data_IF_830657875118
#
_entry.id   IF_830657875118
#
_cell.length_a   1.000
_cell.length_b   1.000
_cell.length_c   1.000
_cell.angle_alpha   90.00
_cell.angle_beta   90.00
_cell.angle_gamma   90.00
#
_symmetry.space_group_name_H-M   'P 1'
#
loop_
_entity.id
_entity.type
_entity.pdbx_description
1 polymer ?
#
# COMPACT_ATOMS: atom_id res chain seq x y z
N UNK A 1 -14.93 3.98 5.46
CA UNK A 1 -16.09 3.84 4.77
C UNK A 1 -15.65 1.91 4.31
N UNK A 2 -16.03 0.55 4.44
CA UNK A 2 -16.00 -0.49 3.45
C UNK A 2 -17.31 -0.55 2.83
N UNK A 3 -16.69 -0.72 1.53
CA UNK A 3 -17.38 -0.99 0.38
C UNK A 3 -17.11 -2.27 -0.13
N UNK A 4 -17.58 -3.27 -0.51
CA UNK A 4 -17.14 -4.65 -1.10
C UNK A 4 -15.97 -5.06 -0.83
N UNK A 5 -15.24 -4.85 1.13
CA UNK A 5 -13.97 -5.14 0.97
C UNK A 5 -13.21 -4.08 0.65
N UNK A 6 -13.25 -3.06 -0.14
CA UNK A 6 -12.40 -1.92 -0.37
C UNK A 6 -12.72 -0.43 0.44
N UNK A 7 -11.75 -0.41 0.91
CA UNK A 7 -11.36 0.81 2.23
C UNK A 7 -11.65 2.12 1.62
N UNK A 8 -12.39 3.04 1.03
CA UNK A 8 -13.13 4.20 0.92
C UNK A 8 -13.01 4.68 2.54
N UNK A 9 -11.96 5.77 1.64
CA UNK A 9 -12.08 7.30 2.90
C UNK A 9 -12.41 8.05 2.27
N UNK A 10 -13.61 8.92 2.65
CA UNK A 10 -14.09 10.22 2.28
C UNK A 10 -12.95 11.13 2.84
N UNK A 11 -12.71 12.70 1.95
CA UNK A 11 -11.95 13.45 2.46
C UNK A 11 -12.97 13.87 3.58
N UNK A 12 -12.62 14.31 4.85
CA UNK A 12 -13.32 15.33 5.74
C UNK A 12 -13.89 16.51 4.78
N UNK A 13 -12.79 17.40 3.89
CA UNK A 13 -13.01 18.09 3.55
C UNK A 13 -14.20 18.55 2.35
N UNK A 14 -14.05 17.39 1.29
CA UNK A 14 -15.24 16.85 0.39
C UNK A 14 -16.92 16.38 1.26
N UNK A 15 -16.37 16.48 2.54
CA UNK A 15 -18.03 16.09 3.11
C UNK A 15 -18.56 17.55 3.63
N UNK A 16 -17.48 18.14 4.08
CA UNK A 16 -17.71 19.49 4.31
C UNK A 16 -18.23 20.20 3.49
N UNK A 17 -17.86 20.37 2.32
CA UNK A 17 -18.29 21.20 1.09
C UNK A 17 -19.51 20.58 0.54
N UNK A 18 -19.71 19.47 0.52
CA UNK A 18 -21.31 18.84 -0.16
C UNK A 18 -22.21 19.23 0.79
N UNK A 19 -22.02 19.36 1.88
CA UNK A 19 -23.05 19.36 3.03
C UNK A 19 -23.45 21.68 2.95
N UNK A 20 -21.94 21.98 3.30
CA UNK A 20 -22.03 23.43 2.89
C UNK A 20 -23.00 23.85 1.15
N UNK A 21 -22.98 23.07 -0.43
CA UNK A 21 -23.63 23.75 -1.40
C UNK A 21 -24.86 22.87 -1.05
N UNK A 22 -25.40 21.97 -0.50
CA UNK A 22 -26.80 21.20 -0.09
C UNK A 22 -27.39 22.16 0.58
N UNK A 23 -27.03 22.57 1.81
CA UNK A 23 -27.44 23.81 2.70
C UNK A 23 -28.13 25.03 1.66
N UNK A 24 -26.15 25.33 0.90
CA UNK A 24 -26.75 26.86 0.22
C UNK A 24 -27.59 26.78 -1.04
N UNK A 25 -28.14 25.77 -1.54
CA UNK A 25 -29.32 24.82 -2.49
C UNK A 25 -30.81 25.26 -1.52
N UNK A 26 -30.07 24.53 -0.65
CA UNK A 26 -32.03 25.00 0.02
C UNK A 26 -32.49 26.08 0.59
N UNK A 27 -31.43 26.54 1.02
CA UNK A 27 -31.45 28.42 1.22
C UNK A 27 -31.98 28.87 0.20
N UNK A 28 -31.11 29.18 -0.73
CA UNK A 28 -31.89 29.77 -2.39
C UNK A 28 -33.05 29.20 -3.03
N UNK A 29 -33.65 27.53 -2.84
CA UNK A 29 -34.75 27.39 -2.82
C UNK A 29 -36.23 27.88 -1.77
N UNK A 30 -35.38 27.92 -0.69
CA UNK A 30 -36.44 28.74 0.38
C UNK A 30 -37.02 29.89 -0.22
N UNK A 31 -35.85 30.98 -0.88
CA UNK A 31 -35.99 32.39 -1.22
C UNK A 31 -36.95 32.52 -2.18
N UNK A 32 -36.30 31.73 -2.93
CA UNK A 32 -36.88 31.97 -4.82
C UNK A 32 -38.17 31.26 -4.86
N UNK A 33 -38.32 30.33 -4.18
CA UNK A 33 -39.24 28.90 -4.52
C UNK A 33 -39.12 28.16 -5.95
N UNK A 34 -37.66 28.78 -6.62
CA UNK A 34 -37.56 28.12 -7.78
C UNK A 34 -36.98 26.78 -7.93
N UNK A 35 -37.67 25.83 -8.79
CA UNK A 35 -37.48 24.36 -8.48
C UNK A 35 -36.09 23.98 -9.23
N UNK A 36 -35.65 24.87 -10.24
CA UNK A 36 -34.21 25.08 -10.68
C UNK A 36 -33.37 24.62 -9.66
N UNK A 37 -33.10 24.75 -8.37
CA UNK A 37 -31.75 24.18 -7.75
C UNK A 37 -32.17 23.31 -7.29
N UNK A 38 -33.01 22.43 -6.79
CA UNK A 38 -33.69 20.93 -6.84
C UNK A 38 -32.96 20.36 -8.00
N UNK A 39 -33.91 20.52 -9.08
CA UNK A 39 -33.44 19.58 -9.72
C UNK A 39 -32.35 19.79 -10.52
N UNK A 40 -31.31 20.50 -10.70
CA UNK A 40 -30.14 20.51 -11.00
C UNK A 40 -29.16 20.71 -9.71
N UNK A 41 -29.03 21.26 -8.28
CA UNK A 41 -28.42 21.84 -7.57
C UNK A 41 -28.09 20.46 -6.69
N UNK A 42 -29.35 19.43 -6.13
CA UNK A 42 -28.95 18.18 -6.22
C UNK A 42 -28.48 17.04 -6.60
N UNK A 43 -28.82 16.64 -8.50
CA UNK A 43 -27.60 15.78 -8.70
C UNK A 43 -26.37 16.74 -8.71
N UNK A 44 -25.82 17.81 -8.66
CA UNK A 44 -24.51 18.21 -8.90
C UNK A 44 -24.01 17.85 -7.22
N UNK A 45 -24.91 17.81 -6.28
CA UNK A 45 -24.18 17.60 -5.02
C UNK A 45 -24.12 16.30 -4.84
N UNK A 46 -24.70 15.25 -5.45
CA UNK A 46 -24.75 14.10 -5.37
C UNK A 46 -23.51 13.51 -6.84
N UNK A 47 -22.95 14.22 -7.22
CA UNK A 47 -21.77 14.51 -8.39
C UNK A 47 -20.64 14.63 -7.73
N UNK A 48 -21.01 15.52 -7.00
CA UNK A 48 -19.48 16.13 -6.12
C UNK A 48 -19.27 15.03 -4.99
N UNK A 49 -20.10 14.07 -4.79
CA UNK A 49 -19.51 13.18 -3.74
C UNK A 49 -19.54 11.83 -4.60
N UNK A 50 -20.06 11.98 -5.50
CA UNK A 50 -20.18 10.08 -6.35
C UNK A 50 -19.49 9.94 -6.99
N UNK A 51 -18.37 11.07 -8.16
CA UNK A 51 -17.62 10.96 -8.52
C UNK A 51 -16.00 11.17 -7.66
N UNK A 52 -15.74 11.64 -6.96
CA UNK A 52 -14.45 11.02 -5.74
C UNK A 52 -14.33 10.05 -5.08
N UNK A 53 -15.73 9.35 -4.89
CA UNK A 53 -16.07 7.83 -4.17
C UNK A 53 -15.50 7.07 -5.59
N UNK A 54 -16.15 7.09 -6.37
CA UNK A 54 -16.00 6.33 -7.93
C UNK A 54 -14.21 6.08 -8.28
N UNK A 55 -13.58 7.32 -7.99
CA UNK A 55 -12.13 7.21 -8.49
C UNK A 55 -11.53 6.49 -7.62
N UNK A 56 -12.05 6.27 -6.27
CA UNK A 56 -11.26 5.90 -5.30
C UNK A 56 -11.41 3.90 -5.03
N UNK A 57 -12.83 3.97 -5.23
CA UNK A 57 -13.48 2.60 -5.47
C UNK A 57 -12.39 2.26 -6.46
N UNK A 58 -12.39 2.91 -7.49
CA UNK A 58 -11.49 2.37 -9.14
C UNK A 58 -9.89 2.22 -8.76
N UNK A 59 -9.28 2.88 -8.12
CA UNK A 59 -8.17 2.46 -7.73
C UNK A 59 -7.86 1.97 -7.23
N UNK A 60 -8.70 1.55 -5.81
CA UNK A 60 -8.03 0.77 -5.08
C UNK A 60 -8.84 -0.78 -5.34
N UNK A 61 -9.38 -0.68 -6.25
CA UNK A 61 -9.83 -2.39 -7.07
C UNK A 61 -8.70 -2.86 -7.71
N UNK A 62 -8.21 -1.42 -8.28
CA UNK A 62 -6.85 -1.94 -9.35
C UNK A 62 -5.46 -2.55 -8.61
N UNK A 63 -5.26 -1.54 -7.41
CA UNK A 63 -4.11 -1.80 -6.76
C UNK A 63 -4.85 -3.34 -6.21
N UNK A 64 -5.75 -3.63 -5.44
CA UNK A 64 -5.95 -5.04 -5.26
C UNK A 64 -6.10 -6.00 -6.24
N UNK A 65 -6.37 -6.02 -7.45
CA UNK A 65 -6.26 -6.89 -8.82
C UNK A 65 -4.67 -7.01 -9.12
N UNK A 66 -4.21 -6.26 -8.88
CA UNK A 66 -2.88 -6.13 -9.83
C UNK A 66 -1.32 -6.81 -8.43
N UNK A 67 -2.23 -6.72 -7.53
CA UNK A 67 -1.24 -7.07 -6.23
C UNK A 67 -1.59 -8.51 -6.13
N UNK A 68 -2.27 -9.09 -6.61
CA UNK A 68 -2.72 -10.84 -6.50
C UNK A 68 -1.57 -11.22 -8.13
N UNK A 69 -1.69 -10.35 -9.00
CA UNK A 69 0.13 -10.89 -10.14
C UNK A 69 1.28 -10.33 -9.72
N UNK A 70 1.19 -9.66 -8.61
CA UNK A 70 2.62 -9.02 -8.57
C UNK A 70 2.87 -10.22 -7.27
N UNK A 71 2.05 -10.57 -6.55
CA UNK A 71 2.25 -11.83 -5.72
C UNK A 71 2.86 -13.04 -6.18
N UNK A 72 2.35 -13.53 -7.45
CA UNK A 72 2.67 -15.07 -7.84
C UNK A 72 4.29 -14.46 -8.58
N UNK A 73 4.07 -13.08 -9.00
CA UNK A 73 6.04 -12.77 -9.41
C UNK A 73 7.15 -12.35 -8.48
N UNK A 74 6.43 -12.57 -6.99
CA UNK A 74 7.34 -11.33 -6.20
C UNK A 74 8.29 -12.18 -5.86
N UNK A 75 9.77 -12.03 -5.86
CA UNK A 75 10.48 -13.02 -4.97
C UNK A 75 10.62 -12.49 -3.99
N UNK A 76 10.97 -13.50 -2.97
CA UNK A 76 10.88 -13.65 -1.41
C UNK A 76 12.55 -12.62 -1.49
N UNK A 77 13.01 -11.62 -0.21
CA UNK A 77 14.06 -11.44 -0.45
C UNK A 77 14.27 -10.13 0.45
N UNK A 78 15.38 -10.96 1.69
CA UNK A 78 15.77 -10.02 3.10
C UNK A 78 16.50 -8.81 2.80
N UNK A 79 16.31 -8.04 3.64
CA UNK A 79 17.25 -6.84 3.46
C UNK A 79 18.72 -6.78 3.16
N UNK A 80 19.28 -7.53 3.27
CA UNK A 80 20.81 -7.60 3.16
C UNK A 80 20.86 -8.36 1.14
N UNK A 81 19.90 -8.69 1.27
CA UNK A 81 19.81 -9.53 -0.17
C UNK A 81 19.49 -8.28 -1.60
N UNK A 82 19.02 -7.03 -0.67
CA UNK A 82 18.41 -5.94 -2.02
C UNK A 82 20.04 -5.63 -2.50
N UNK A 83 20.19 -5.78 -3.90
CA UNK A 83 21.10 -5.12 -4.92
C UNK A 83 20.73 -4.07 -5.94
N UNK A 84 21.42 -3.44 -6.47
CA UNK A 84 20.65 -2.23 -7.60
C UNK A 84 20.18 -2.98 -8.54
N UNK A 85 20.91 -4.60 -8.95
CA UNK A 85 20.64 -5.77 -9.80
C UNK A 85 19.53 -5.76 -10.27
N UNK A 86 18.49 -5.64 -8.50
CA UNK A 86 16.85 -5.69 -8.64
C UNK A 86 15.78 -5.07 -8.78
N UNK A 87 16.83 -3.81 -9.42
CA UNK A 87 16.03 -2.25 -9.49
C UNK A 87 14.95 -2.74 -10.52
N UNK A 88 13.87 -2.34 -10.03
CA UNK A 88 12.14 -2.92 -11.23
C UNK A 88 11.60 -4.28 -11.12
N UNK A 89 12.60 -5.04 -10.55
CA UNK A 89 11.93 -6.44 -9.74
C UNK A 89 10.92 -6.64 -8.61
N UNK A 90 9.84 -7.19 -8.70
CA UNK A 90 8.87 -7.19 -7.51
C UNK A 90 9.51 -8.15 -6.80
N UNK A 91 9.41 -8.28 -5.35
CA UNK A 91 9.79 -8.06 -3.96
C UNK A 91 8.77 -8.37 -2.95
N UNK A 92 8.60 -9.20 -2.37
CA UNK A 92 8.22 -9.80 -1.10
C UNK A 92 9.26 -10.01 -0.10
N UNK A 93 8.77 -9.04 1.18
CA UNK A 93 9.94 -8.72 2.16
C UNK A 93 8.87 -8.99 3.49
N UNK A 94 9.44 -9.18 4.22
CA UNK A 94 8.93 -9.01 5.75
C UNK A 94 9.59 -8.26 6.78
N UNK A 95 8.86 -7.92 7.78
CA UNK A 95 9.91 -6.87 8.74
C UNK A 95 9.03 -6.46 9.43
N UNK A 96 9.66 -5.71 10.92
CA UNK A 96 9.13 -4.74 11.61
C UNK A 96 9.20 -3.30 11.52
N UNK A 97 8.30 -2.59 11.85
CA UNK A 97 8.10 -1.05 11.42
C UNK A 97 8.75 -0.39 12.44
N UNK A 98 10.13 0.02 12.20
CA UNK A 98 10.36 1.14 13.16
C UNK A 98 9.98 1.94 13.40
N UNK A 99 9.79 2.84 11.74
CA UNK A 99 9.54 4.29 12.04
C UNK A 99 8.63 4.60 10.83
N UNK A 100 7.47 5.84 11.00
CA UNK A 100 6.77 6.23 10.09
C UNK A 100 6.82 7.10 10.11
N UNK A 101 7.17 8.19 8.42
CA UNK A 101 7.08 9.72 8.33
C UNK A 101 6.63 9.79 7.35
N UNK A 102 5.77 11.35 7.38
CA UNK A 102 5.50 11.66 5.95
C UNK A 102 3.79 11.03 6.23
N UNK A 103 3.34 10.80 6.99
CA UNK A 103 2.13 10.61 7.49
C UNK A 103 1.04 11.50 6.89
N UNK A 104 1.48 12.84 6.80
CA UNK A 104 0.37 13.88 6.55
C UNK A 104 0.55 14.25 4.74
N UNK A 105 1.54 13.56 4.26
CA UNK A 105 1.60 13.47 2.42
C UNK A 105 1.08 12.24 2.49
N UNK A 106 0.48 12.36 1.25
CA UNK A 106 0.15 11.39 1.03
C UNK A 106 0.97 10.20 0.23
N UNK A 107 2.04 10.13 0.65
CA UNK A 107 3.15 9.16 0.21
C UNK A 107 3.84 9.03 1.86
N UNK A 108 3.18 8.13 2.70
CA UNK A 108 4.11 7.36 3.83
C UNK A 108 5.48 6.74 3.31
N UNK A 109 6.22 7.23 4.53
CA UNK A 109 7.28 6.45 3.96
C UNK A 109 8.10 5.50 5.59
N UNK A 110 7.92 3.98 5.30
CA UNK A 110 8.25 3.19 6.41
C UNK A 110 9.77 2.95 6.64
N UNK A 111 10.12 2.58 7.57
CA UNK A 111 11.38 2.06 8.18
C UNK A 111 11.41 1.02 8.54
N UNK A 112 11.65 -0.13 8.01
CA UNK A 112 11.34 -1.37 8.14
C UNK A 112 12.62 -2.32 8.52
N UNK A 113 12.64 -2.95 9.74
CA UNK A 113 13.53 -3.82 10.18
C UNK A 113 13.45 -5.46 9.91
N UNK A 114 14.26 -5.89 9.23
CA UNK A 114 14.66 -7.41 8.92
C UNK A 114 15.45 -7.75 9.76
N UNK A 115 15.78 -8.73 10.27
CA UNK A 115 17.08 -9.38 11.17
C UNK A 115 18.42 -9.30 10.04
N UNK A 116 18.05 -9.32 8.82
CA UNK A 116 19.52 -8.87 8.22
C UNK A 116 19.71 -7.24 7.68
N UNK A 117 18.52 -6.16 8.28
CA UNK A 117 19.19 -5.11 7.86
C UNK A 117 17.90 -4.17 8.17
N UNK A 118 18.63 -2.73 7.80
CA UNK A 118 17.21 -2.14 7.51
C UNK A 118 17.02 -1.71 6.10
N UNK A 119 15.44 -1.29 5.58
CA UNK A 119 15.27 -0.87 4.40
C UNK A 119 14.03 0.15 4.54
N UNK A 120 14.17 1.38 3.71
CA UNK A 120 12.94 2.37 3.21
C UNK A 120 11.86 2.12 2.47
N UNK A 121 10.71 1.95 3.11
CA UNK A 121 9.81 1.47 1.62
C UNK A 121 8.66 3.03 2.44
N UNK A 122 8.39 3.18 0.75
CA UNK A 122 7.83 4.20 0.56
C UNK A 122 6.67 3.45 -0.09
N UNK A 123 4.78 3.99 0.06
CA UNK A 123 3.81 3.96 -0.34
C UNK A 123 3.04 5.13 -1.06
N UNK A 124 2.41 4.89 -2.41
CA UNK A 124 1.86 5.87 -2.51
C UNK A 124 0.51 5.65 -2.76
N UNK A 125 0.15 5.63 -1.98
CA UNK A 125 -1.52 5.36 -1.24
C UNK A 125 -1.55 5.38 0.20
N UNK A 126 -2.85 5.54 0.68
CA UNK A 126 -3.14 6.06 2.00
C UNK A 126 -2.80 5.17 3.20
N UNK A 127 -1.95 5.59 4.08
CA UNK A 127 -1.56 4.62 5.22
C UNK A 127 -2.29 3.85 5.87
N UNK A 128 -2.43 2.73 6.19
CA UNK A 128 -3.94 1.90 6.97
C UNK A 128 -3.00 2.28 8.12
N UNK A 129 -4.56 2.64 8.96
CA UNK A 129 -4.30 2.65 10.04
C UNK A 129 -3.86 1.57 11.10
N UNK A 130 -3.60 0.36 10.42
CA UNK A 130 -3.38 -0.55 11.50
C UNK A 130 -1.69 -1.17 11.24
N UNK A 131 -1.08 -0.37 10.66
CA UNK A 131 0.38 -0.17 10.10
C UNK A 131 0.79 0.63 11.10
N UNK A 132 1.38 0.55 12.40
CA UNK A 132 1.94 1.47 13.04
C UNK A 132 3.41 1.50 13.62
N UNK A 133 4.28 1.66 14.52
CA UNK A 133 5.77 1.45 15.12
C UNK A 133 5.13 0.30 15.74
N UNK A 134 6.65 -0.96 15.26
CA UNK A 134 6.63 -1.79 16.25
C UNK A 134 5.31 -3.34 15.33
N UNK A 135 4.15 -2.90 14.46
CA UNK A 135 3.78 -3.52 13.63
C UNK A 135 4.51 -4.69 12.80
N UNK A 136 4.13 -6.32 12.91
CA UNK A 136 5.12 -7.52 12.10
C UNK A 136 4.61 -7.14 10.62
N UNK A 137 4.78 -6.99 9.54
CA UNK A 137 4.51 -6.51 8.31
C UNK A 137 5.13 -7.13 7.05
N UNK A 138 4.09 -7.55 6.69
CA UNK A 138 4.64 -8.18 5.03
C UNK A 138 4.34 -7.32 3.99
N UNK A 139 5.58 -6.86 2.99
CA UNK A 139 5.59 -5.58 1.76
C UNK A 139 5.40 -6.33 1.12
N UNK A 140 5.05 -6.10 -0.20
CA UNK A 140 4.63 -6.61 -1.94
C UNK A 140 4.69 -5.22 -2.92
N UNK A 141 6.24 -5.02 -3.28
CA UNK A 141 6.54 -4.02 -3.77
C UNK A 141 7.59 -3.97 -4.72
N UNK A 142 7.97 -2.67 -5.84
CA UNK A 142 8.78 -3.28 -6.82
C UNK A 142 9.92 -2.05 -5.81
N UNK A 143 11.18 -2.51 -6.30
CA UNK A 143 12.76 -2.02 -6.17
C UNK A 143 12.78 -0.79 -6.93
N UNK A 144 12.90 0.15 -5.93
CA UNK A 144 13.45 1.52 -6.71
C UNK A 144 14.46 2.48 -6.27
N UNK A 145 15.35 2.97 -6.55
CA UNK A 145 16.77 3.81 -6.04
C UNK A 145 17.90 4.20 -7.55
N UNK A 146 18.81 4.93 -6.86
CA UNK A 146 20.12 4.96 -7.77
C UNK A 146 20.61 4.28 -7.85
N UNK A 147 21.50 3.60 -9.25
CA UNK A 147 21.95 2.26 -9.80
C UNK A 147 23.33 2.20 -8.63
N UNK A 148 24.09 3.74 -7.61
CA UNK A 148 25.22 3.55 -7.60
C UNK A 148 25.78 3.01 -6.17
N UNK A 149 24.32 3.06 -4.99
CA UNK A 149 24.56 2.64 -4.04
C UNK A 149 23.49 1.85 -3.41
N UNK A 150 23.56 0.42 -2.66
CA UNK A 150 23.20 -0.15 -1.64
C UNK A 150 22.28 0.65 -0.81
N UNK A 151 22.29 1.19 -0.20
CA UNK A 151 21.81 1.96 0.70
C UNK A 151 20.78 3.31 0.24
N UNK A 152 20.98 3.69 -1.25
CA UNK A 152 20.16 4.31 -1.62
C UNK A 152 18.67 3.66 -2.40
N UNK A 153 18.87 2.26 -2.19
CA UNK A 153 17.55 2.15 -2.83
C UNK A 153 16.57 1.78 -1.43
N UNK A 154 15.07 1.78 -2.13
CA UNK A 154 13.94 1.96 -1.18
C UNK A 154 12.78 1.06 -2.21
N UNK A 155 11.88 0.79 -1.29
CA UNK A 155 11.12 -0.63 -2.30
C UNK A 155 9.59 0.65 -2.14
N UNK A 156 9.13 0.62 -3.21
CA UNK A 156 8.11 1.30 -4.07
C UNK A 156 6.88 -0.06 -3.21
N UNK A 157 6.21 0.34 -2.56
CA UNK A 157 4.91 -0.59 -1.44
C UNK A 157 3.66 -0.63 -2.42
N UNK A 158 3.20 -1.92 -3.25
CA UNK A 158 2.17 -1.65 -3.79
C UNK A 158 0.61 -2.30 -2.72
N UNK A 159 1.40 -3.24 -1.83
CA UNK A 159 0.50 -3.15 -0.39
C UNK A 159 1.29 -4.00 0.66
N UNK A 160 0.98 -3.50 1.32
CA UNK A 160 1.59 -3.75 2.79
C UNK A 160 0.38 -4.27 3.83
N UNK A 161 0.82 -5.32 4.31
CA UNK A 161 -0.04 -6.14 4.98
C UNK A 161 0.48 -6.43 6.50
N UNK A 162 -0.28 -6.28 7.71
CA UNK A 162 0.13 -6.75 8.92
C UNK A 162 0.53 -8.48 9.02
N UNK A 163 1.24 -8.79 9.54
CA UNK A 163 1.21 -10.27 9.80
C UNK A 163 1.26 -10.37 11.28
N UNK A 164 1.13 -11.89 11.72
CA UNK A 164 0.59 -12.06 13.22
C UNK A 164 2.01 -12.92 13.52
N UNK A 165 2.58 -13.82 12.80
CA UNK A 165 3.71 -14.32 12.81
C UNK A 165 4.53 -14.55 11.24
N UNK A 166 5.73 -14.22 11.19
CA UNK A 166 6.76 -14.42 9.87
C UNK A 166 7.17 -15.52 9.13
N UNK A 167 7.03 -15.55 7.92
CA UNK A 167 7.37 -16.66 7.53
C UNK A 167 8.50 -17.27 8.12
N UNK A 168 8.72 -18.30 8.48
CA UNK A 168 10.24 -19.20 8.91
C UNK A 168 10.63 -19.52 7.60
N UNK A 169 11.39 -19.45 6.90
CA UNK A 169 12.31 -19.99 5.72
C UNK A 169 12.94 -21.15 5.96
N UNK A 170 12.08 -22.02 6.13
CA UNK A 170 13.01 -23.20 6.18
C UNK A 170 14.30 -23.16 5.56
N UNK A 171 15.21 -22.82 6.23
CA UNK A 171 16.72 -23.46 5.77
C UNK A 171 16.41 -24.89 5.51
N UNK A 172 15.99 -25.43 4.94
CA UNK A 172 16.31 -27.05 4.28
C UNK A 172 17.81 -26.99 3.08
N UNK A 173 18.68 -27.01 4.13
CA UNK A 173 19.86 -27.86 3.80
C UNK A 173 19.54 -29.19 2.64
N UNK A 174 19.80 -28.92 1.30
CA UNK A 174 19.87 -29.80 0.48
C UNK A 174 21.32 -29.55 -0.19
N UNK A 175 22.19 -30.14 0.77
CA UNK A 175 23.85 -30.72 0.37
C UNK A 175 23.10 -31.75 -0.24
N UNK A 176 23.42 -31.92 -1.22
CA UNK A 176 24.58 -32.46 -2.57
C UNK A 176 24.01 -33.64 -1.68
N UNK A 177 23.20 -35.04 -2.10
CA UNK A 177 23.72 -36.31 -1.59
C UNK A 177 25.00 -36.95 -2.16
N UNK A 178 25.82 -36.66 -3.28
CA UNK A 178 26.38 -37.42 -4.12
C UNK A 178 27.89 -37.28 -3.49
N UNK A 179 28.26 -36.48 -2.19
CA UNK A 179 29.69 -36.47 -2.04
C UNK A 179 30.02 -37.64 -0.56
N UNK A 180 29.05 -38.78 -0.16
CA UNK A 180 29.06 -39.22 0.75
C UNK A 180 29.72 -41.21 0.51
N UNK A 181 29.85 -40.84 -0.85
CA UNK A 181 30.18 -42.53 -1.27
C UNK A 181 31.29 -42.47 -1.81
N UNK A 182 32.02 -41.51 -1.14
CA UNK A 182 33.70 -41.96 -1.74
C UNK A 182 34.35 -41.69 -0.58
N UNK A 183 34.58 -42.72 0.46
CA UNK A 183 35.30 -42.92 1.32
C UNK A 183 35.46 -44.39 2.14
N UNK A 184 34.63 -45.32 1.85
CA UNK A 184 35.04 -47.03 2.18
C UNK A 184 35.12 -47.44 1.04
N UNK A 185 36.19 -47.24 0.44
CA UNK A 185 36.56 -48.84 -0.05
C UNK A 185 38.39 -48.66 -0.13
N UNK A 186 38.85 -48.58 0.74
CA UNK A 186 40.42 -49.36 0.99
C UNK A 186 40.31 -50.31 2.47
#
# INVERSE_FOLDING_TARGET
MKIKGITVRLPPLLLAATVFFAVMCAMTFGSTRDLIYIYIGLPLCALLIGFPLWVAYTNEKQVLRDALQYRSQAKFVRARQLSPAMRGSVVLMEGKVLKVTGLMMNKPSYLIQDPTGQVVVKRFALPDPLIGVGADVEILGRVFGKAVNAQSLYINALTIKPVQTFRQTSEETQSDPEKIRIKKLN
#
